data_IF_580838489230
#
_entry.id   IF_580838489230
#
_cell.length_a   1.000
_cell.length_b   1.000
_cell.length_c   1.000
_cell.angle_alpha   90.00
_cell.angle_beta   90.00
_cell.angle_gamma   90.00
#
_symmetry.space_group_name_H-M   'P 1'
#
loop_
_entity.id
_entity.type
_entity.pdbx_description
1 polymer ?
#
# COMPACT_ATOMS: atom_id res chain seq x y z
N UNK A 1 17.70 -0.97 -14.35
CA UNK A 1 16.19 -1.65 -14.35
C UNK A 1 16.53 -2.78 -13.26
N UNK A 2 15.72 -2.48 -12.21
CA UNK A 2 16.08 -3.89 -11.13
C UNK A 2 15.16 -4.73 -11.52
N UNK A 3 16.29 -5.84 -11.35
CA UNK A 3 14.81 -7.51 -11.96
C UNK A 3 14.31 -7.71 -11.08
N UNK A 4 13.14 -8.37 -11.26
CA UNK A 4 12.17 -8.85 -10.63
C UNK A 4 12.32 -9.92 -9.96
N UNK A 5 13.41 -9.64 -9.49
CA UNK A 5 13.82 -10.63 -8.11
C UNK A 5 12.72 -10.66 -6.83
N UNK A 6 11.80 -11.53 -7.07
CA UNK A 6 10.60 -12.22 -6.02
C UNK A 6 10.38 -11.29 -5.25
N UNK A 7 10.50 -9.81 -5.15
CA UNK A 7 10.01 -8.97 -4.36
C UNK A 7 8.86 -9.41 -3.25
N UNK A 8 9.12 -10.16 -1.98
CA UNK A 8 8.24 -10.58 -0.99
C UNK A 8 8.20 -9.14 0.20
N UNK A 9 9.03 -8.86 0.52
CA UNK A 9 8.54 -7.48 1.14
C UNK A 9 9.52 -6.24 0.44
N UNK A 10 8.68 -4.80 1.11
CA UNK A 10 9.01 -3.69 0.84
C UNK A 10 9.63 -3.12 2.22
N UNK A 11 10.88 -3.06 2.63
CA UNK A 11 11.47 -2.57 3.98
C UNK A 11 10.59 -0.86 4.48
N UNK A 12 11.33 -0.64 5.13
CA UNK A 12 10.89 0.73 5.94
C UNK A 12 11.57 1.86 5.09
N UNK A 13 10.87 2.47 3.73
CA UNK A 13 11.46 2.97 2.87
C UNK A 13 10.89 4.50 3.39
N UNK A 14 11.50 5.77 4.06
CA UNK A 14 10.60 6.82 3.91
C UNK A 14 9.98 7.36 2.39
N UNK A 15 9.11 7.97 2.28
CA UNK A 15 8.22 7.97 0.85
C UNK A 15 7.81 9.67 0.87
N UNK A 16 7.81 10.42 2.08
CA UNK A 16 7.21 11.12 2.13
C UNK A 16 7.63 12.44 1.41
N UNK A 17 8.58 13.09 0.22
CA UNK A 17 8.78 13.50 -0.33
C UNK A 17 8.13 12.78 -2.19
N UNK A 18 7.57 11.89 -1.98
CA UNK A 18 7.42 11.74 -3.15
C UNK A 18 6.14 11.49 -3.66
N UNK A 19 6.43 12.54 -4.60
CA UNK A 19 4.84 12.79 -5.33
C UNK A 19 4.80 11.45 -5.97
N UNK A 20 4.51 10.83 -6.76
CA UNK A 20 4.48 9.37 -7.49
C UNK A 20 5.16 8.62 -6.90
N UNK A 21 4.18 7.74 -6.79
CA UNK A 21 4.66 6.19 -6.09
C UNK A 21 4.39 4.96 -7.42
N UNK A 22 5.01 4.42 -7.95
CA UNK A 22 4.52 3.24 -9.02
C UNK A 22 4.14 2.40 -8.68
N UNK A 23 3.28 1.11 -9.48
CA UNK A 23 2.73 -0.01 -8.54
C UNK A 23 4.05 -0.64 -7.40
N UNK A 24 3.47 -0.69 -6.90
CA UNK A 24 4.58 -1.48 -5.69
C UNK A 24 4.14 -2.52 -5.69
N UNK A 25 4.77 -4.07 -5.78
CA UNK A 25 4.49 -5.50 -6.11
C UNK A 25 4.29 -5.99 -7.57
N UNK A 26 4.25 -6.97 -7.59
CA UNK A 26 4.65 -7.77 -8.78
C UNK A 26 3.87 -9.34 -9.03
N UNK A 27 2.98 -9.36 -8.22
CA UNK A 27 2.12 -10.37 -7.73
C UNK A 27 2.56 -11.69 -6.58
N UNK A 28 3.84 -11.18 -5.62
CA UNK A 28 4.12 -12.18 -4.44
C UNK A 28 4.76 -10.98 -3.65
N UNK A 29 3.85 -9.96 -3.54
CA UNK A 29 4.21 -8.40 -2.13
C UNK A 29 3.57 -9.73 -0.83
N UNK A 30 3.95 -9.91 0.08
CA UNK A 30 3.14 -10.06 0.94
C UNK A 30 3.69 -9.33 2.56
N UNK A 31 4.34 -7.79 2.11
CA UNK A 31 4.59 -7.06 3.28
C UNK A 31 5.16 -5.58 2.59
N UNK A 32 4.75 -4.97 2.83
CA UNK A 32 5.36 -3.43 3.00
C UNK A 32 5.21 -2.41 4.13
N UNK A 33 6.46 -1.57 4.23
CA UNK A 33 6.71 -1.14 5.39
C UNK A 33 6.98 0.26 5.27
N UNK A 34 7.14 0.52 3.55
CA UNK A 34 7.33 2.01 3.24
C UNK A 34 5.71 2.99 4.33
N UNK A 35 6.43 4.27 4.68
CA UNK A 35 6.46 5.12 5.36
C UNK A 35 5.75 6.69 5.03
N UNK A 36 4.71 6.99 4.78
CA UNK A 36 5.22 8.50 4.22
C UNK A 36 4.33 9.14 3.50
N UNK A 37 3.69 7.81 2.69
CA UNK A 37 3.40 7.56 1.07
C UNK A 37 2.27 8.37 1.20
N UNK A 38 2.85 9.68 0.19
CA UNK A 38 1.72 10.87 -0.10
C UNK A 38 1.77 11.40 -1.06
N UNK A 39 1.39 9.78 -2.37
CA UNK A 39 0.92 10.35 -3.61
C UNK A 39 -0.05 8.85 -3.83
N UNK A 40 -1.23 8.61 -5.17
CA UNK A 40 -1.91 7.64 -5.14
C UNK A 40 -0.93 6.12 -5.43
N UNK A 41 -1.09 5.25 -4.97
CA UNK A 41 -0.34 4.00 -5.13
C UNK A 41 -1.57 2.57 -5.27
N UNK A 42 -1.09 1.50 -5.98
CA UNK A 42 -1.76 0.61 -6.51
C UNK A 42 -0.28 -0.55 -5.54
N UNK A 43 -1.22 -1.95 -5.15
CA UNK A 43 -0.70 -3.08 -3.95
C UNK A 43 -1.46 -3.89 -4.46
N UNK A 44 -2.44 -3.88 -5.70
CA UNK A 44 -3.27 -5.33 -6.53
C UNK A 44 -2.78 -6.29 -6.93
N UNK A 45 -3.53 -7.15 -6.63
CA UNK A 45 -2.70 -9.21 -7.12
C UNK A 45 -1.59 -9.56 -6.81
N UNK A 46 -1.33 -9.23 -5.05
CA UNK A 46 -0.22 -9.74 -4.28
C UNK A 46 -0.91 -10.29 -3.46
N UNK A 47 -0.05 -10.99 -2.48
CA UNK A 47 -0.27 -11.83 -1.29
C UNK A 47 -0.07 -11.09 -0.17
N UNK A 48 -0.65 -10.00 0.01
CA UNK A 48 -1.05 -9.48 1.08
C UNK A 48 -2.13 -9.53 2.10
N UNK A 49 -1.78 -10.06 3.24
CA UNK A 49 -2.94 -10.94 4.47
C UNK A 49 -3.44 -9.08 4.74
N UNK A 50 -4.67 -9.66 5.61
CA UNK A 50 -5.25 -8.53 6.58
C UNK A 50 -4.08 -7.55 7.32
N UNK A 51 -3.53 -8.16 7.42
CA UNK A 51 -2.74 -7.61 8.73
C UNK A 51 -1.64 -6.91 7.98
N UNK A 52 -0.80 -6.72 6.65
CA UNK A 52 0.21 -6.31 5.86
C UNK A 52 -0.91 -5.04 5.24
N UNK A 53 -2.06 -5.04 5.00
CA UNK A 53 -2.99 -4.38 4.29
C UNK A 53 -3.44 -3.20 5.62
N UNK A 54 -3.33 -3.69 6.63
CA UNK A 54 -3.42 -2.23 7.67
C UNK A 54 -2.46 -1.92 8.39
N UNK A 55 -0.89 -2.33 7.88
CA UNK A 55 0.22 -2.07 8.17
C UNK A 55 0.25 -0.64 7.20
N UNK A 56 -0.45 -1.01 5.47
CA UNK A 56 0.09 -0.04 4.76
C UNK A 56 -0.85 1.32 4.83
N UNK A 57 -2.16 0.86 5.34
CA UNK A 57 -2.98 1.86 5.57
C UNK A 57 -2.74 2.56 7.27
N UNK A 58 -1.70 2.14 7.97
CA UNK A 58 -0.95 2.68 9.41
C UNK A 58 -0.32 3.91 8.29
N UNK A 59 1.05 3.45 7.52
CA UNK A 59 1.69 3.83 7.43
C UNK A 59 1.42 4.70 6.68
N UNK A 60 0.52 4.50 5.62
CA UNK A 60 -0.19 6.17 4.70
C UNK A 60 0.04 7.47 4.94
N UNK A 61 0.35 8.77 4.63
CA UNK A 61 0.41 10.05 5.04
C UNK A 61 -1.10 10.38 5.50
N UNK A 62 -0.70 11.66 6.50
CA UNK A 62 -2.24 11.67 7.48
C UNK A 62 -2.72 12.47 6.09
N UNK A 63 -2.22 13.28 5.19
CA UNK A 63 -2.64 14.04 4.21
C UNK A 63 -3.40 13.50 2.64
N UNK A 64 -4.41 12.07 3.23
CA UNK A 64 -4.99 11.55 2.06
C UNK A 64 -5.97 11.93 1.48
N UNK A 65 -6.31 13.54 1.56
CA UNK A 65 -7.18 13.82 0.64
C UNK A 65 -7.27 14.08 -0.81
N UNK A 66 -8.50 13.31 -1.72
CA UNK A 66 -7.63 13.12 -2.87
C UNK A 66 -7.08 12.14 -3.64
N UNK A 67 -6.44 11.25 -3.14
CA UNK A 67 -5.61 9.75 -2.90
C UNK A 67 -6.44 8.95 -2.71
N UNK A 68 -6.13 8.07 -3.59
CA UNK A 68 -6.36 6.50 -3.73
C UNK A 68 -5.15 5.62 -3.05
N UNK A 69 -5.72 4.62 -2.30
CA UNK A 69 -5.08 3.21 -2.39
C UNK A 69 -5.93 1.83 -2.77
N UNK A 70 -5.15 1.28 -3.82
CA UNK A 70 -5.70 0.09 -4.93
C UNK A 70 -5.22 -1.24 -4.22
N UNK A 71 -5.75 -2.20 -3.28
CA UNK A 71 -5.98 -3.28 -2.67
C UNK A 71 -6.21 -4.48 -3.44
N UNK A 72 -7.15 -4.26 -4.99
CA UNK A 72 -7.64 -5.28 -5.40
C UNK A 72 -6.84 -6.71 -5.60
N UNK A 73 -7.64 -7.70 -5.61
CA UNK A 73 -7.11 -9.01 -6.25
C UNK A 73 -6.10 -9.71 -4.91
N UNK A 74 -5.87 -8.75 -3.16
CA UNK A 74 -5.17 -9.45 -2.64
C UNK A 74 -6.06 -10.16 -1.47
N UNK A 75 -5.19 -11.45 -0.98
CA UNK A 75 -5.90 -12.30 -0.47
C UNK A 75 -6.57 -11.51 1.29
N UNK A 76 -5.92 -10.94 1.72
CA UNK A 76 -6.19 -10.11 3.08
C UNK A 76 -7.87 -8.99 2.58
N UNK A 77 -7.68 -8.70 1.26
CA UNK A 77 -8.44 -7.54 1.15
C UNK A 77 -10.21 -7.25 1.61
N UNK A 78 -10.16 -8.90 1.78
CA UNK A 78 -12.22 -9.20 2.45
C UNK A 78 -12.02 -9.04 3.71
N UNK A 79 -10.89 -9.01 4.28
CA UNK A 79 -11.01 -8.43 5.55
C UNK A 79 -9.83 -7.76 6.44
N UNK A 80 -9.62 -6.55 5.37
CA UNK A 80 -8.83 -5.45 5.91
C UNK A 80 -9.66 -4.54 6.64
N UNK A 81 -9.09 -3.39 7.31
CA UNK A 81 -10.08 -2.46 7.56
C UNK A 81 -9.85 -1.27 7.22
N UNK A 82 -10.49 -0.88 5.91
CA UNK A 82 -10.40 0.62 4.97
C UNK A 82 -10.71 1.92 5.97
N UNK A 83 -10.58 1.49 7.21
CA UNK A 83 -11.26 2.69 8.21
C UNK A 83 -10.04 3.50 8.48
N UNK A 84 -9.03 2.48 8.68
CA UNK A 84 -7.08 3.38 9.25
C UNK A 84 -6.89 4.22 8.32
N UNK A 85 -7.34 4.17 6.23
CA UNK A 85 -7.03 4.62 5.72
C UNK A 85 -8.33 5.87 5.70
N UNK A 86 -9.19 5.95 5.34
CA UNK A 86 -10.11 7.26 5.46
C UNK A 86 -10.19 7.83 6.19
N UNK A 87 -9.74 7.52 7.75
CA UNK A 87 -9.84 8.27 9.12
C UNK A 87 -8.99 9.36 8.61
N UNK A 88 -7.83 8.87 7.69
CA UNK A 88 -6.56 9.93 6.87
C UNK A 88 -7.26 10.22 5.87
N UNK A 89 -8.37 10.68 5.36
CA UNK A 89 -8.55 10.87 3.95
C UNK A 89 -8.30 10.25 2.68
N UNK A 90 -7.98 8.94 2.87
CA UNK A 90 -7.60 8.12 1.59
C UNK A 90 -9.03 8.02 1.15
N UNK A 91 -8.76 7.32 0.03
CA UNK A 91 -10.13 6.67 -0.66
C UNK A 91 -8.94 5.09 -0.62
N UNK A 92 -9.80 4.35 -0.32
CA UNK A 92 -9.69 2.98 -0.57
C UNK A 92 -10.43 2.04 -1.16
N UNK A 93 -9.55 1.36 -2.71
CA UNK A 93 -10.85 0.24 -3.20
C UNK A 93 -9.77 -1.22 -3.80
N UNK A 94 -10.75 -1.99 -3.95
CA UNK A 94 -10.32 -3.34 -3.91
C UNK A 94 -11.32 -4.30 -3.36
#
# INVERSE_FOLDING_TARGET
MFSSALIYEIPALNMTSSISIAALGGGNLTRMRATGMNASFDVSNNSLDSTALNEIYTNASATGAGKTITVTGNWGAANDTPSIATAKGWAVTG
#
